data_IF_193791958609
#
_entry.id   IF_193791958609
#
_cell.length_a   1.000
_cell.length_b   1.000
_cell.length_c   1.000
_cell.angle_alpha   90.00
_cell.angle_beta   90.00
_cell.angle_gamma   90.00
#
_symmetry.space_group_name_H-M   'P 1'
#
loop_
_entity.id
_entity.type
_entity.pdbx_description
1 polymer ?
#
# COMPACT_ATOMS: atom_id res chain seq x y z
N UNK A 1 28.42 -3.10 -1.84
CA UNK A 1 29.48 -3.03 -1.73
C UNK A 1 30.24 -4.46 -2.18
N UNK A 2 30.71 -3.93 -3.34
CA UNK A 2 31.56 -5.20 -3.87
C UNK A 2 32.87 -4.73 -3.55
N UNK A 3 33.87 -6.57 -3.67
CA UNK A 3 35.24 -6.21 -4.08
C UNK A 3 36.07 -7.03 -4.72
N UNK A 4 37.13 -6.93 -5.37
CA UNK A 4 37.52 -7.91 -6.75
C UNK A 4 39.40 -7.65 -6.07
N UNK A 5 39.41 -8.34 -5.80
CA UNK A 5 40.89 -8.93 -5.51
C UNK A 5 42.03 -8.59 -6.42
N UNK A 6 41.81 -8.31 -7.79
CA UNK A 6 42.63 -7.40 -8.83
C UNK A 6 43.03 -6.32 -8.59
N UNK A 7 41.56 -5.84 -8.08
CA UNK A 7 41.32 -4.44 -7.68
C UNK A 7 40.38 -3.86 -9.25
N UNK A 8 40.06 -4.33 -9.49
CA UNK A 8 39.38 -3.86 -11.09
C UNK A 8 37.95 -3.20 -10.50
N UNK A 9 37.99 -2.35 -11.80
CA UNK A 9 36.63 -1.45 -11.31
C UNK A 9 35.23 -2.22 -11.90
N UNK A 10 34.79 -2.28 -10.37
CA UNK A 10 32.80 -2.67 -10.17
C UNK A 10 31.93 -1.90 -11.16
N UNK A 11 31.40 -2.80 -11.94
CA UNK A 11 29.82 -2.10 -12.27
C UNK A 11 28.84 -3.05 -11.61
N UNK A 12 27.58 -2.08 -11.65
CA UNK A 12 26.62 -3.08 -10.63
C UNK A 12 25.27 -3.38 -11.77
N UNK A 13 24.35 -4.31 -11.96
CA UNK A 13 23.26 -4.40 -12.53
C UNK A 13 22.49 -4.73 -11.68
N UNK A 14 21.47 -4.66 -11.77
CA UNK A 14 19.76 -4.96 -11.16
C UNK A 14 19.35 -6.08 -12.46
N UNK A 15 19.75 -7.49 -11.54
CA UNK A 15 19.12 -8.92 -12.05
C UNK A 15 17.47 -9.07 -11.79
N UNK A 16 17.03 -8.96 -10.97
CA UNK A 16 15.41 -8.83 -10.50
C UNK A 16 15.25 -8.01 -10.44
N UNK A 17 13.73 -7.27 -10.74
CA UNK A 17 13.46 -6.10 -10.16
C UNK A 17 12.50 -6.63 -8.70
N UNK A 18 11.87 -5.44 -7.73
CA UNK A 18 11.03 -6.09 -6.75
C UNK A 18 9.47 -6.36 -7.58
N UNK A 19 8.74 -7.08 -6.49
CA UNK A 19 7.09 -7.14 -7.39
C UNK A 19 6.11 -5.85 -6.74
N UNK A 20 6.79 -5.37 -5.48
CA UNK A 20 5.86 -4.32 -5.49
C UNK A 20 6.73 -2.87 -5.28
N UNK A 21 7.48 -2.45 -5.84
CA UNK A 21 8.44 -1.46 -6.79
C UNK A 21 9.17 -1.44 -7.45
N UNK A 22 10.31 -0.50 -7.46
CA UNK A 22 11.23 -0.47 -9.03
C UNK A 22 12.53 0.48 -8.06
N UNK A 23 13.51 -0.63 -8.39
CA UNK A 23 15.03 0.04 -8.40
C UNK A 23 15.72 0.58 -9.55
N UNK A 24 16.20 1.92 -8.95
CA UNK A 24 16.65 2.09 -10.09
C UNK A 24 18.35 2.38 -9.66
N UNK A 25 19.55 2.27 -10.47
CA UNK A 25 20.80 2.17 -10.22
C UNK A 25 21.59 3.51 -10.61
N UNK A 26 22.13 4.57 -9.97
CA UNK A 26 23.29 5.48 -10.02
C UNK A 26 24.61 5.19 -9.61
N UNK A 27 25.12 4.76 -10.60
CA UNK A 27 26.43 3.93 -10.32
C UNK A 27 26.79 2.82 -9.06
N UNK A 28 27.00 3.25 -8.18
CA UNK A 28 26.82 1.84 -7.04
C UNK A 28 26.01 2.02 -6.43
N UNK A 29 24.73 3.21 -6.08
CA UNK A 29 24.09 3.41 -5.07
C UNK A 29 22.66 3.00 -5.94
N UNK A 30 21.77 1.82 -5.41
CA UNK A 30 20.72 1.35 -5.24
C UNK A 30 19.56 2.41 -4.79
N UNK A 31 18.44 2.82 -5.61
CA UNK A 31 17.30 3.65 -4.65
C UNK A 31 16.22 2.53 -5.37
N UNK A 32 15.36 2.43 -4.53
CA UNK A 32 14.53 1.84 -4.14
C UNK A 32 13.28 2.92 -3.88
N UNK A 33 11.98 2.51 -4.71
CA UNK A 33 10.30 3.20 -4.76
C UNK A 33 9.72 2.26 -4.94
N UNK A 34 8.96 2.40 -3.39
CA UNK A 34 7.61 1.32 -3.12
C UNK A 34 6.79 2.19 -4.24
N UNK A 35 5.75 0.46 -4.55
CA UNK A 35 4.37 1.21 -5.11
C UNK A 35 3.90 1.68 -4.01
N UNK A 36 2.80 2.85 -4.63
CA UNK A 36 1.57 3.41 -3.77
C UNK A 36 0.46 2.47 -3.08
N UNK A 37 0.55 2.53 -1.85
CA UNK A 37 0.22 1.87 -1.02
C UNK A 37 0.76 0.41 -0.41
N UNK A 38 1.70 0.37 -0.82
CA UNK A 38 2.15 -0.78 -0.48
C UNK A 38 3.05 -0.85 0.83
N UNK A 39 3.03 -1.97 1.54
CA UNK A 39 3.68 -1.83 2.94
C UNK A 39 3.67 -3.52 3.12
N UNK A 40 5.00 -4.21 3.91
CA UNK A 40 5.66 -5.23 3.41
C UNK A 40 7.16 -5.49 3.14
N UNK A 41 7.34 -6.96 2.83
CA UNK A 41 8.70 -7.13 2.37
C UNK A 41 8.92 -7.14 1.12
N UNK A 42 10.01 -7.02 0.53
CA UNK A 42 10.31 -6.38 -0.86
C UNK A 42 11.09 -7.03 -1.33
N UNK A 43 12.01 -7.76 -2.64
CA UNK A 43 12.93 -8.39 -2.66
C UNK A 43 13.39 -7.85 -4.15
N UNK A 44 14.49 -7.47 -4.39
CA UNK A 44 15.02 -7.66 -5.42
C UNK A 44 17.16 -7.92 -5.59
N UNK A 45 17.01 -8.37 -6.96
CA UNK A 45 19.04 -9.19 -6.56
C UNK A 45 19.45 -7.77 -7.81
N UNK A 46 20.76 -7.88 -7.40
CA UNK A 46 21.64 -7.63 -8.04
C UNK A 46 22.97 -8.26 -8.45
N UNK A 47 23.87 -8.37 -9.14
CA UNK A 47 25.07 -8.55 -9.89
C UNK A 47 26.35 -7.79 -9.99
N UNK A 48 27.53 -8.19 -9.79
CA UNK A 48 28.57 -7.22 -9.93
C UNK A 48 29.73 -7.64 -11.02
N UNK A 49 29.86 -6.85 -11.60
CA UNK A 49 30.83 -6.94 -12.96
C UNK A 49 32.19 -6.38 -13.01
N UNK A 50 33.15 -6.73 -13.17
CA UNK A 50 34.90 -6.28 -12.84
C UNK A 50 35.21 -5.88 -14.80
N UNK A 51 34.09 -5.89 -15.74
CA UNK A 51 34.72 -5.73 -17.24
C UNK A 51 35.14 -7.17 -17.60
N UNK A 52 34.95 -8.14 -16.92
CA UNK A 52 34.87 -9.73 -17.95
C UNK A 52 33.67 -10.34 -17.27
N UNK A 53 33.64 -10.67 -15.76
CA UNK A 53 33.08 -11.54 -15.67
C UNK A 53 31.76 -11.28 -14.56
N UNK A 54 30.56 -11.85 -14.81
CA UNK A 54 29.54 -11.57 -13.32
C UNK A 54 29.78 -11.64 -12.45
N UNK A 55 29.25 -11.82 -10.88
CA UNK A 55 29.23 -12.36 -10.21
C UNK A 55 28.06 -13.00 -10.05
N UNK A 56 28.02 -14.14 -8.88
CA UNK A 56 26.50 -15.01 -8.47
C UNK A 56 25.42 -13.18 -8.41
N UNK A 57 24.16 -13.61 -8.61
CA UNK A 57 23.14 -12.47 -8.05
C UNK A 57 23.24 -12.48 -6.39
N UNK A 58 22.94 -11.21 -5.73
CA UNK A 58 22.67 -10.86 -4.46
C UNK A 58 21.64 -10.95 -4.14
N UNK A 59 20.94 -10.99 -3.31
CA UNK A 59 19.63 -10.57 -2.83
C UNK A 59 19.42 -9.58 -1.81
N UNK A 60 18.57 -8.48 -1.83
CA UNK A 60 18.28 -7.63 -0.91
C UNK A 60 17.07 -7.67 -0.80
N UNK A 61 16.74 -7.60 0.98
CA UNK A 61 15.27 -7.44 1.50
C UNK A 61 14.90 -5.87 1.60
N UNK A 62 14.10 -5.57 1.25
CA UNK A 62 13.68 -4.23 2.02
C UNK A 62 12.46 -4.06 2.47
N UNK A 63 11.90 -3.98 3.96
CA UNK A 63 11.01 -3.61 4.88
C UNK A 63 10.31 -2.17 4.56
N UNK A 64 9.26 -2.15 3.58
CA UNK A 64 8.49 -1.02 3.73
C UNK A 64 7.35 -0.72 4.97
N UNK A 65 7.66 0.36 5.51
CA UNK A 65 6.63 0.57 6.79
C UNK A 65 5.29 1.55 6.12
N UNK A 66 4.73 0.77 6.68
CA UNK A 66 3.27 1.66 6.37
C UNK A 66 2.91 3.13 6.82
N UNK A 67 2.00 3.85 6.13
CA UNK A 67 1.99 5.30 6.35
C UNK A 67 0.41 5.01 6.57
N UNK A 68 0.12 5.45 7.97
CA UNK A 68 -1.35 6.00 7.83
C UNK A 68 -2.30 6.30 6.59
N UNK A 69 -3.43 6.21 5.28
CA UNK A 69 -4.05 6.72 5.25
C UNK A 69 -5.27 7.08 5.49
N UNK A 70 -5.96 8.15 4.74
CA UNK A 70 -7.24 8.50 5.55
C UNK A 70 -8.60 7.28 4.74
N UNK A 71 -9.49 6.95 5.58
CA UNK A 71 -10.36 6.19 5.13
C UNK A 71 -11.42 6.61 3.95
N UNK A 72 -11.86 5.76 3.20
CA UNK A 72 -12.28 6.82 2.34
C UNK A 72 -13.79 5.96 2.34
N UNK A 73 -14.87 7.02 2.42
CA UNK A 73 -16.32 6.45 2.64
C UNK A 73 -16.90 6.60 1.21
N UNK A 74 -18.12 5.93 0.60
CA UNK A 74 -18.78 5.81 -0.53
C UNK A 74 -20.73 4.94 -0.20
N UNK A 75 -21.60 5.38 -1.24
CA UNK A 75 -22.80 5.00 -0.60
C UNK A 75 -23.39 6.25 -0.70
N UNK A 76 -24.99 6.29 -1.66
CA UNK A 76 -25.75 7.46 -1.17
C UNK A 76 -27.08 6.80 -0.51
N UNK A 77 -27.47 7.51 0.75
CA UNK A 77 -29.14 6.99 1.12
C UNK A 77 -29.63 7.51 -0.04
N UNK A 78 -30.96 7.01 0.18
CA UNK A 78 -32.09 7.34 -0.32
C UNK A 78 -32.62 8.61 0.43
N UNK A 79 -32.90 9.66 -0.26
CA UNK A 79 -33.16 11.04 0.48
C UNK A 79 -34.58 11.08 0.26
N UNK A 80 -35.47 9.87 0.02
CA UNK A 80 -37.21 9.94 -0.28
C UNK A 80 -37.68 8.25 0.06
N UNK A 81 -38.64 8.35 1.01
CA UNK A 81 -39.37 6.91 1.35
C UNK A 81 -40.50 7.01 1.31
N UNK A 82 -41.57 6.11 0.75
CA UNK A 82 -43.02 5.93 1.04
C UNK A 82 -43.42 5.94 2.59
N UNK A 83 -44.63 6.27 3.16
CA UNK A 83 -44.53 6.24 4.36
C UNK A 83 -44.85 5.38 4.50
N UNK A 84 -44.69 4.48 5.97
CA UNK A 84 -44.73 3.03 6.70
C UNK A 84 -44.20 1.78 6.00
N UNK A 85 -42.87 2.35 4.98
CA UNK A 85 -41.99 1.59 4.77
C UNK A 85 -40.26 2.07 5.94
N UNK A 86 -40.11 0.23 5.84
CA UNK A 86 -38.72 0.84 6.71
C UNK A 86 -37.34 1.07 6.10
N UNK A 87 -36.47 1.98 6.38
CA UNK A 87 -35.23 2.28 5.93
C UNK A 87 -34.15 1.98 6.44
N UNK A 88 -33.44 1.41 5.75
CA UNK A 88 -31.70 1.32 5.94
C UNK A 88 -30.71 1.36 4.96
N UNK A 89 -29.85 1.92 5.02
CA UNK A 89 -28.82 2.21 4.37
C UNK A 89 -27.39 1.72 5.16
N UNK A 90 -26.70 1.35 4.46
CA UNK A 90 -25.34 0.79 5.19
C UNK A 90 -24.22 1.53 4.27
N UNK A 91 -23.08 2.70 4.63
CA UNK A 91 -22.55 3.19 3.09
C UNK A 91 -21.25 1.87 3.50
N UNK A 92 -20.21 2.13 2.50
CA UNK A 92 -18.96 1.26 2.01
C UNK A 92 -18.15 2.46 2.34
N UNK A 93 -17.04 2.13 3.29
CA UNK A 93 -15.98 2.61 3.81
C UNK A 93 -14.49 1.60 3.94
N UNK A 94 -13.68 1.97 3.33
CA UNK A 94 -12.49 1.35 3.22
C UNK A 94 -11.30 2.35 3.87
N UNK A 95 -10.11 1.73 3.98
CA UNK A 95 -8.71 1.77 4.38
C UNK A 95 -7.80 1.54 4.25
N UNK A 96 -6.87 2.03 3.43
CA UNK A 96 -5.71 1.35 2.79
C UNK A 96 -5.06 -0.03 3.57
N UNK A 97 -4.71 0.58 4.99
CA UNK A 97 -3.79 -0.43 6.16
C UNK A 97 -5.11 -1.21 6.50
N UNK A 98 -6.33 -1.47 5.97
CA UNK A 98 -7.27 -2.16 6.63
C UNK A 98 -7.61 -1.90 7.93
N UNK A 99 -7.54 -0.77 9.04
CA UNK A 99 -7.66 -0.19 10.44
C UNK A 99 -9.16 -0.34 10.41
N UNK A 100 -9.49 -0.35 11.90
CA UNK A 100 -10.71 -0.44 12.32
C UNK A 100 -11.26 0.80 12.24
N UNK A 101 -12.17 0.99 11.37
CA UNK A 101 -12.85 2.42 11.32
C UNK A 101 -14.45 2.01 12.55
N UNK A 102 -14.77 3.56 12.54
CA UNK A 102 -15.58 3.77 13.51
C UNK A 102 -16.27 5.19 12.74
N UNK A 103 -17.95 4.95 12.69
CA UNK A 103 -18.75 5.91 11.91
C UNK A 103 -19.40 6.82 12.95
N UNK A 104 -19.40 7.93 12.32
CA UNK A 104 -20.56 8.76 12.77
C UNK A 104 -21.07 9.32 12.12
N UNK A 105 -22.50 10.42 12.75
CA UNK A 105 -23.33 10.75 12.05
C UNK A 105 -23.88 12.01 12.59
N UNK A 106 -24.13 13.35 11.92
CA UNK A 106 -24.60 14.42 12.42
C UNK A 106 -25.72 14.73 11.52
N UNK A 107 -26.58 15.30 12.49
CA UNK A 107 -28.23 16.06 11.77
C UNK A 107 -29.00 14.45 12.03
N UNK A 108 -28.64 13.12 12.78
CA UNK A 108 -29.51 12.02 12.16
C UNK A 108 -30.79 12.57 12.96
N UNK A 109 -32.38 11.93 11.72
CA UNK A 109 -33.28 11.84 12.52
C UNK A 109 -33.31 10.95 13.38
N UNK A 110 -34.85 11.70 14.14
CA UNK A 110 -35.13 11.15 15.28
C UNK A 110 -35.44 9.60 15.03
N UNK A 111 -36.36 9.23 14.57
CA UNK A 111 -37.18 8.06 13.67
C UNK A 111 -36.36 6.72 13.31
N UNK A 112 -34.89 7.31 13.23
CA UNK A 112 -33.58 6.42 12.69
C UNK A 112 -32.82 6.28 14.10
N UNK A 113 -32.25 4.53 13.68
CA UNK A 113 -31.40 4.35 14.35
C UNK A 113 -30.30 4.17 13.74
N UNK A 114 -28.81 4.08 14.63
CA UNK A 114 -27.28 4.48 13.62
C UNK A 114 -26.43 3.64 14.54
N UNK A 115 -25.95 2.25 13.98
CA UNK A 115 -24.95 1.95 13.97
C UNK A 115 -23.76 2.07 13.97
N UNK A 116 -22.39 2.11 14.56
CA UNK A 116 -21.48 3.15 14.81
C UNK A 116 -20.61 2.36 14.06
N UNK A 117 -20.40 1.06 14.58
CA UNK A 117 -19.36 0.30 13.49
C UNK A 117 -19.56 -0.64 12.33
N UNK A 118 -20.92 -0.03 11.94
CA UNK A 118 -21.19 -0.72 10.74
C UNK A 118 -21.21 0.86 9.79
N UNK A 119 -21.58 1.56 10.55
CA UNK A 119 -22.45 3.04 9.45
C UNK A 119 -24.07 2.66 9.33
N UNK A 120 -24.76 1.66 9.62
CA UNK A 120 -25.98 1.80 9.17
C UNK A 120 -26.80 2.85 9.61
N UNK A 121 -27.76 3.21 9.13
CA UNK A 121 -29.07 4.00 9.00
C UNK A 121 -30.16 3.21 9.21
N UNK A 122 -30.97 3.30 10.02
CA UNK A 122 -31.92 2.47 9.81
C UNK A 122 -33.51 2.92 10.80
N UNK A 123 -34.90 2.28 10.30
CA UNK A 123 -35.98 2.82 11.10
C UNK A 123 -37.10 2.76 10.22
#
# INVERSE_FOLDING_TARGET
>A
AGSDIEGDTLTYQISTQPQNGTVTLTGSQAVYQGDSHFFGSDSFSFMVNDGTVDSAPADITVNVTSVNDVPVISGAPSVSISEKTAYSFTPTAVDTEGDSLTFSITNKPSWLSFDSSTGTLSG
#
